data_IF_933348892471
#
_entry.id   IF_933348892471
#
_cell.length_a   1.000
_cell.length_b   1.000
_cell.length_c   1.000
_cell.angle_alpha   90.00
_cell.angle_beta   90.00
_cell.angle_gamma   90.00
#
_symmetry.space_group_name_H-M   'P 1'
#
loop_
_entity.id
_entity.type
_entity.pdbx_description
1 polymer ?
#
# COMPACT_ATOMS: atom_id res chain seq x y z
N UNK A 1 -6.79 -14.12 6.43
CA UNK A 1 -7.22 -13.13 6.10
C UNK A 1 -7.04 -13.62 4.31
N UNK A 2 -7.84 -13.46 3.54
CA UNK A 2 -7.96 -13.78 1.96
C UNK A 2 -8.45 -12.53 0.97
N UNK A 3 -8.29 -13.25 -0.10
CA UNK A 3 -8.44 -12.02 -1.35
C UNK A 3 -10.12 -11.35 -1.15
N UNK A 4 -10.85 -11.85 -0.07
CA UNK A 4 -12.39 -11.46 0.21
C UNK A 4 -12.82 -10.14 0.95
N UNK A 5 -11.31 -9.94 1.85
CA UNK A 5 -11.62 -9.39 3.15
C UNK A 5 -11.49 -7.86 2.47
N UNK A 6 -10.64 -7.29 1.61
CA UNK A 6 -10.88 -6.05 1.21
C UNK A 6 -10.25 -6.26 -0.85
N UNK A 7 -10.54 -5.08 -1.34
CA UNK A 7 -10.88 -5.31 -2.69
C UNK A 7 -9.31 -4.69 -3.46
N UNK A 8 -8.16 -5.29 -3.37
CA UNK A 8 -7.04 -4.72 -3.72
C UNK A 8 -6.36 -4.58 -4.99
N UNK A 9 -6.42 -3.15 -5.57
CA UNK A 9 -6.39 -3.04 -7.07
C UNK A 9 -4.94 -3.09 -7.04
N UNK A 10 -4.74 -3.69 -8.19
CA UNK A 10 -3.04 -3.79 -8.35
C UNK A 10 -2.64 -3.24 -10.11
N UNK A 11 -1.61 -3.49 -10.39
CA UNK A 11 -1.03 -2.85 -11.72
C UNK A 11 -1.92 -3.82 -12.91
N UNK A 12 -1.94 -5.48 -12.83
CA UNK A 12 -2.73 -6.24 -13.59
C UNK A 12 -4.25 -5.96 -14.04
N UNK A 13 -4.52 -5.54 -12.75
CA UNK A 13 -6.06 -4.95 -12.92
C UNK A 13 -6.42 -3.53 -13.63
N UNK A 14 -5.37 -2.31 -12.97
CA UNK A 14 -4.82 -1.40 -13.61
C UNK A 14 -4.88 -1.62 -15.41
N UNK A 15 -4.06 -2.18 -15.44
CA UNK A 15 -3.62 -2.77 -17.03
C UNK A 15 -5.21 -2.99 -17.96
N UNK A 16 -5.74 -4.11 -16.81
CA UNK A 16 -6.86 -4.93 -17.63
C UNK A 16 -8.46 -3.31 -17.69
N UNK A 17 -7.93 -2.73 -16.69
CA UNK A 17 -9.31 -1.52 -16.78
C UNK A 17 -8.59 -0.68 -17.56
N UNK A 18 -7.58 -0.26 -18.12
CA UNK A 18 -6.99 0.76 -18.83
C UNK A 18 -6.79 2.35 -18.23
N UNK A 19 -7.23 2.16 -17.03
CA UNK A 19 -6.47 2.95 -15.94
C UNK A 19 -6.72 2.66 -14.40
N UNK A 20 -5.82 3.33 -13.56
CA UNK A 20 -6.20 3.45 -11.90
C UNK A 20 -7.79 3.50 -11.78
N UNK A 21 -7.89 4.77 -12.02
CA UNK A 21 -9.49 5.56 -11.73
C UNK A 21 -10.41 4.71 -12.41
N UNK A 22 -10.19 3.67 -13.62
CA UNK A 22 -10.99 3.09 -14.43
C UNK A 22 -11.27 1.48 -13.37
N UNK A 23 -10.06 1.06 -12.94
CA UNK A 23 -10.50 -0.44 -12.07
C UNK A 23 -10.96 0.42 -10.48
N UNK A 24 -10.72 1.47 -9.76
CA UNK A 24 -11.46 1.88 -8.93
C UNK A 24 -12.70 1.92 -8.67
N UNK A 25 -13.48 2.34 -10.34
CA UNK A 25 -14.49 2.61 -10.10
C UNK A 25 -15.70 1.50 -10.80
N UNK A 26 -14.69 0.50 -11.73
CA UNK A 26 -15.59 -1.08 -11.37
C UNK A 26 -15.50 -1.78 -10.25
N UNK A 27 -14.65 -1.79 -9.17
CA UNK A 27 -15.04 -2.35 -8.14
C UNK A 27 -15.90 -1.56 -7.58
N UNK A 28 -15.87 -0.66 -7.08
CA UNK A 28 -17.25 -0.04 -6.25
C UNK A 28 -18.52 -0.14 -7.28
N UNK A 29 -18.54 -0.07 -8.39
CA UNK A 29 -19.54 -0.55 -8.81
C UNK A 29 -20.32 -2.17 -8.46
N UNK A 30 -19.51 -2.84 -8.50
CA UNK A 30 -19.46 -4.50 -8.25
C UNK A 30 -19.61 -4.66 -6.44
N UNK A 31 -18.75 -3.91 -5.97
CA UNK A 31 -18.65 -4.26 -4.51
C UNK A 31 -18.39 -2.82 -3.57
N UNK A 32 -19.71 -2.16 -3.71
CA UNK A 32 -19.38 -0.40 -3.10
C UNK A 32 -19.48 -0.94 -1.46
N UNK A 33 -19.24 -1.78 -0.78
CA UNK A 33 -19.48 -1.99 0.57
C UNK A 33 -18.33 -2.82 1.35
N UNK A 34 -17.22 -2.89 -0.25
CA UNK A 34 -15.60 -3.51 0.61
C UNK A 34 -14.71 -2.23 0.66
N UNK A 35 -14.07 -2.24 1.64
CA UNK A 35 -12.72 -1.05 1.36
C UNK A 35 -12.11 -1.58 0.70
N UNK A 36 -11.32 -0.31 -0.18
CA UNK A 36 -10.86 -0.32 -1.28
C UNK A 36 -9.29 0.43 -0.74
N UNK A 37 -8.47 -0.75 -1.79
CA UNK A 37 -6.79 -0.81 -1.54
C UNK A 37 -6.59 -0.48 -2.94
N UNK A 38 -5.61 0.47 -3.24
CA UNK A 38 -5.12 0.73 -4.52
C UNK A 38 -3.47 0.90 -4.19
N UNK A 39 -2.48 -0.34 -5.16
CA UNK A 39 -1.30 0.16 -5.38
C UNK A 39 -1.02 1.23 -6.35
N UNK A 40 -0.15 1.85 -6.45
CA UNK A 40 0.39 3.02 -7.22
C UNK A 40 2.18 3.06 -7.38
N UNK A 41 2.72 2.77 -8.38
CA UNK A 41 4.15 2.90 -8.33
C UNK A 41 4.64 4.72 -8.86
N UNK A 42 4.05 5.15 -8.80
CA UNK A 42 4.21 6.85 -9.56
C UNK A 42 3.60 7.84 -8.25
N UNK A 43 4.34 8.75 -8.38
CA UNK A 43 3.13 10.14 -7.65
C UNK A 43 1.89 10.87 -8.72
N UNK A 44 2.41 10.61 -10.08
CA UNK A 44 1.14 10.83 -10.89
C UNK A 44 -0.20 9.97 -10.04
N UNK A 45 -0.20 8.47 -10.78
CA UNK A 45 -0.83 7.63 -10.13
C UNK A 45 -1.40 7.71 -8.64
N UNK A 46 -0.62 8.16 -7.45
CA UNK A 46 -0.97 8.57 -6.42
C UNK A 46 -2.10 9.86 -6.25
N UNK A 47 -1.69 11.02 -7.40
CA UNK A 47 -2.37 12.48 -7.18
C UNK A 47 -3.73 11.66 -8.13
N UNK A 48 -3.92 10.96 -8.96
CA UNK A 48 -5.34 10.83 -9.43
C UNK A 48 -5.95 9.98 -8.33
N UNK A 49 -5.42 8.94 -7.57
CA UNK A 49 -6.15 8.03 -6.82
C UNK A 49 -6.75 9.00 -5.41
N UNK A 50 -5.67 9.70 -4.83
CA UNK A 50 -5.86 10.61 -4.06
C UNK A 50 -7.23 11.74 -3.84
N UNK A 51 -7.45 12.14 -4.83
CA UNK A 51 -8.85 12.46 -5.78
C UNK A 51 -10.04 12.13 -5.94
N UNK A 52 -10.15 10.44 -5.66
CA UNK A 52 -11.39 9.14 -5.31
C UNK A 52 -11.47 8.67 -4.16
N UNK A 53 -10.74 9.30 -3.56
CA UNK A 53 -11.30 9.03 -1.73
C UNK A 53 -11.15 7.89 -1.60
N UNK A 54 -9.72 6.97 -1.60
CA UNK A 54 -9.59 5.60 -1.60
C UNK A 54 -9.17 4.99 0.25
N UNK A 55 -9.78 4.55 0.48
CA UNK A 55 -9.52 3.83 2.80
C UNK A 55 -7.95 4.03 2.24
N UNK A 56 -6.91 3.14 1.72
CA UNK A 56 -5.56 2.65 1.72
C UNK A 56 -5.09 2.71 -0.04
N UNK A 57 -3.88 3.56 0.35
CA UNK A 57 -3.14 3.68 -0.57
C UNK A 57 -1.54 2.24 -0.24
N UNK A 58 -1.31 1.94 -1.68
CA UNK A 58 0.16 1.07 -1.17
C UNK A 58 1.38 1.70 -1.83
N UNK A 59 2.21 2.04 -1.55
CA UNK A 59 3.41 3.12 -2.27
C UNK A 59 4.27 1.34 -2.69
N UNK A 60 4.38 1.41 -4.20
CA UNK A 60 4.85 0.22 -4.39
C UNK A 60 6.56 0.60 -4.54
N UNK A 61 7.59 -0.15 -4.22
CA UNK A 61 8.84 0.48 -4.32
C UNK A 61 9.28 2.00 -4.33
N UNK A 62 8.77 2.59 -3.79
CA UNK A 62 8.60 4.19 -3.67
C UNK A 62 10.66 4.13 -2.92
N UNK A 63 11.17 5.06 -3.60
CA UNK A 63 12.46 5.15 -2.50
C UNK A 63 11.71 6.50 -1.28
N UNK A 64 12.04 6.50 -0.02
CA UNK A 64 12.21 7.29 1.01
C UNK A 64 11.68 9.26 0.39
N UNK A 65 12.67 9.34 -0.38
CA UNK A 65 11.89 10.85 -0.72
C UNK A 65 10.93 10.99 -1.58
N UNK A 66 10.21 9.92 -2.21
CA UNK A 66 9.17 9.53 -2.93
C UNK A 66 7.71 9.57 -2.04
N UNK A 67 8.39 8.51 -1.14
CA UNK A 67 7.37 8.36 0.46
C UNK A 67 7.11 10.04 1.00
N UNK A 68 8.02 10.38 1.02
CA UNK A 68 7.75 11.83 2.07
C UNK A 68 6.71 12.50 0.99
N UNK A 69 7.24 12.88 -0.27
CA UNK A 69 6.09 13.87 -1.42
C UNK A 69 4.92 12.87 -0.95
N UNK A 70 4.84 11.90 -1.19
CA UNK A 70 3.51 11.00 -1.39
C UNK A 70 2.98 11.59 0.40
N UNK A 71 3.17 11.50 1.21
CA UNK A 71 2.79 11.65 2.97
C UNK A 71 2.27 13.13 2.53
N UNK A 72 3.21 14.19 2.26
CA UNK A 72 2.42 15.64 1.83
C UNK A 72 1.66 15.91 1.17
N UNK A 73 1.29 14.88 0.28
CA UNK A 73 0.15 15.08 -0.71
C UNK A 73 -1.07 14.61 0.12
N UNK A 74 -0.73 13.20 0.52
CA UNK A 74 -2.41 12.60 1.13
C UNK A 74 -2.61 13.65 2.08
N UNK A 75 -1.66 14.53 2.72
CA UNK A 75 -2.13 15.24 4.15
C UNK A 75 -2.34 16.48 3.77
N UNK A 76 -2.39 17.28 2.57
CA UNK A 76 -3.13 18.32 1.82
C UNK A 76 -4.56 18.28 1.15
N UNK A 77 -4.53 16.71 0.48
CA UNK A 77 -5.00 16.71 -0.74
C UNK A 77 -6.32 15.52 0.11
N UNK A 78 -6.36 14.65 1.09
CA UNK A 78 -7.00 13.32 1.70
C UNK A 78 -6.45 13.21 2.60
N UNK A 79 -7.01 13.77 3.86
CA UNK A 79 -5.86 13.45 5.11
C UNK A 79 -6.57 12.24 5.56
N UNK A 80 -7.60 11.72 5.40
CA UNK A 80 -8.18 10.94 6.07
C UNK A 80 -7.66 9.34 5.12
N UNK A 81 -7.02 8.96 3.70
CA UNK A 81 -6.53 7.69 3.12
C UNK A 81 -4.92 7.48 3.78
N UNK A 82 -5.37 6.62 4.56
CA UNK A 82 -3.81 5.41 4.40
C UNK A 82 -3.44 5.63 4.25
N UNK A 83 -1.53 5.44 4.07
CA UNK A 83 -0.92 5.50 3.25
C UNK A 83 0.00 3.91 4.00
N UNK A 84 0.60 2.96 3.20
CA UNK A 84 1.02 1.64 3.09
C UNK A 84 2.11 1.91 2.32
N UNK A 85 3.98 1.88 3.29
CA UNK A 85 5.02 1.56 1.51
C UNK A 85 4.72 0.39 2.07
N UNK A 86 5.42 -0.20 0.85
CA UNK A 86 5.48 -2.07 0.20
C UNK A 86 6.50 -1.72 -0.57
N UNK A 87 7.20 -3.09 -1.06
CA UNK A 87 8.59 -3.25 -2.03
C UNK A 87 9.82 -3.29 -1.03
N UNK A 88 10.74 -4.34 -1.48
CA UNK A 88 12.27 -3.63 -0.86
C UNK A 88 12.61 -3.61 0.12
N UNK A 89 11.62 -3.79 1.64
CA UNK A 89 11.74 -2.86 2.78
C UNK A 89 12.54 -3.98 3.51
N UNK A 90 13.18 -3.76 4.49
CA UNK A 90 14.09 -4.03 5.14
C UNK A 90 14.24 -3.62 6.83
N UNK A 91 14.35 -4.37 7.81
CA UNK A 91 14.52 -3.78 9.01
C UNK A 91 15.47 -2.75 9.07
N UNK A 92 16.33 -2.56 8.38
CA UNK A 92 17.01 -1.41 8.38
C UNK A 92 16.48 -0.18 7.72
N UNK A 93 15.79 -0.35 6.69
CA UNK A 93 15.41 1.08 6.44
C UNK A 93 13.79 1.29 6.81
N UNK A 94 13.01 0.27 7.69
CA UNK A 94 12.26 0.82 8.41
C UNK A 94 11.90 2.13 8.96
N UNK A 95 13.22 2.35 9.86
CA UNK A 95 13.03 3.37 10.22
C UNK A 95 12.85 4.63 9.33
N UNK A 96 13.46 4.88 8.50
CA UNK A 96 13.40 5.95 7.27
C UNK A 96 12.17 5.95 7.01
N UNK A 97 11.66 4.70 6.30
CA UNK A 97 10.00 4.91 5.84
C UNK A 97 9.64 5.69 7.26
N UNK A 98 9.42 4.95 8.22
CA UNK A 98 8.33 5.35 8.91
C UNK A 98 8.64 6.76 9.91
N UNK A 99 9.74 7.32 9.31
CA UNK A 99 10.32 8.92 9.56
C UNK A 99 9.29 9.43 8.20
N UNK A 100 8.94 9.21 7.41
CA UNK A 100 8.10 10.39 6.47
C UNK A 100 6.63 10.50 6.64
N UNK A 101 6.04 9.25 7.72
CA UNK A 101 5.08 9.62 8.71
C UNK A 101 3.67 8.36 7.31
N UNK A 102 4.65 7.30 7.21
CA UNK A 102 3.61 6.40 6.76
C UNK A 102 2.80 5.82 7.61
N UNK A 103 1.23 5.13 7.17
CA UNK A 103 0.59 5.10 8.76
C UNK A 103 0.73 3.47 8.49
N UNK A 104 1.51 2.75 7.75
CA UNK A 104 1.94 1.35 7.70
C UNK A 104 3.15 1.19 6.65
N UNK A 105 3.48 -0.24 7.19
CA UNK A 105 4.74 -0.83 6.84
C UNK A 105 4.85 -2.42 6.16
N UNK A 106 4.46 -2.93 4.59
CA UNK A 106 4.45 -4.13 4.26
C UNK A 106 5.68 -4.71 3.78
N UNK A 107 6.36 -5.01 5.06
CA UNK A 107 7.21 -5.73 5.08
C UNK A 107 7.11 -7.81 4.61
N UNK A 108 7.38 -8.20 3.70
CA UNK A 108 6.90 -9.39 3.13
C UNK A 108 8.16 -10.54 3.82
N UNK A 109 9.64 -10.24 4.13
CA UNK A 109 9.94 -10.65 4.71
C UNK A 109 10.10 -11.51 6.41
N UNK A 110 8.88 -10.79 6.57
CA UNK A 110 8.64 -11.66 7.99
C UNK A 110 7.74 -12.40 7.87
N UNK A 111 7.38 -13.37 6.57
CA UNK A 111 6.85 -14.55 6.31
C UNK A 111 7.31 -15.44 5.37
N UNK A 112 8.01 -14.71 4.42
CA UNK A 112 9.13 -15.68 3.48
C UNK A 112 10.39 -16.04 3.40
N UNK A 113 10.77 -15.03 4.52
CA UNK A 113 12.38 -15.19 4.78
C UNK A 113 12.47 -15.15 6.59
N UNK A 114 11.93 -15.93 7.32
CA UNK A 114 11.76 -15.84 8.57
C UNK A 114 13.10 -16.86 8.89
N UNK A 115 14.02 -16.53 10.11
CA UNK A 115 14.99 -17.30 10.70
C UNK A 115 14.37 -17.97 11.99
N UNK A 116 14.23 -19.29 11.84
CA UNK A 116 13.68 -20.38 12.73
C UNK A 116 14.47 -20.10 14.14
N UNK A 117 13.49 -19.53 15.10
CA UNK A 117 13.83 -19.66 16.68
C UNK A 117 14.38 -20.78 17.16
N UNK A 118 15.64 -21.01 17.66
CA UNK A 118 15.96 -22.14 18.22
C UNK A 118 15.65 -22.72 19.59
N UNK A 119 15.10 -23.57 19.67
CA UNK A 119 13.92 -24.09 20.88
C UNK A 119 14.05 -25.38 21.07
N UNK A 120 14.88 -25.41 22.32
CA UNK A 120 14.82 -26.82 23.00
C UNK A 120 13.95 -26.98 24.27
N UNK A 121 13.76 -28.30 24.32
CA UNK A 121 13.27 -28.73 25.71
C UNK A 121 13.79 -30.12 26.94
N UNK A 122 14.19 -28.99 27.76
CA UNK A 122 15.58 -29.58 28.87
C UNK A 122 14.54 -30.57 29.51
N UNK A 123 14.84 -31.48 29.89
CA UNK A 123 14.34 -33.00 30.74
C UNK A 123 15.12 -33.38 31.83
#
# INVERSE_FOLDING_TARGET
MGLGDAALIKDNHVAAAGSVLAALKAVRAEAPDLPCEVEVDSLEQLDDVLAADVELVLLDNFPVWQTQIAVQRRDTRSPKTLLESSGGLSLDSAADYAGTGVDYLAIGALTHSVRVLDIGLDT
#
